data_IF_980884030198
#
_entry.id   IF_980884030198
#
_cell.length_a   1.000
_cell.length_b   1.000
_cell.length_c   1.000
_cell.angle_alpha   90.00
_cell.angle_beta   90.00
_cell.angle_gamma   90.00
#
_symmetry.space_group_name_H-M   'P 1'
#
loop_
_entity.id
_entity.type
_entity.pdbx_description
1 polymer ?
#
# COMPACT_ATOMS: atom_id res chain seq x y z
N UNK A 1 5.17 -32.65 5.09
CA UNK A 1 3.92 -32.13 5.61
C UNK A 1 2.07 -31.79 5.09
N UNK A 2 1.30 -31.94 5.52
CA UNK A 2 0.07 -31.86 5.06
C UNK A 2 -0.23 -30.84 4.20
N UNK A 3 -0.84 -30.74 2.92
CA UNK A 3 -0.90 -29.61 2.37
C UNK A 3 -1.27 -28.34 3.53
N UNK A 4 -2.69 -28.89 3.81
CA UNK A 4 -3.38 -28.06 5.13
C UNK A 4 -2.96 -27.26 6.07
N UNK A 5 -1.30 -27.96 6.81
CA UNK A 5 -0.52 -27.32 7.19
C UNK A 5 0.32 -26.16 6.73
N UNK A 6 0.67 -26.69 5.70
CA UNK A 6 1.79 -25.04 5.00
C UNK A 6 0.93 -24.33 4.31
N UNK A 7 -0.71 -24.17 4.14
CA UNK A 7 -1.28 -23.54 4.10
C UNK A 7 -1.50 -22.65 5.27
N UNK A 8 -1.05 -22.86 6.64
CA UNK A 8 -1.65 -22.14 7.49
C UNK A 8 -0.26 -21.70 7.75
N UNK A 9 1.30 -22.36 7.22
CA UNK A 9 2.54 -21.83 7.63
C UNK A 9 2.66 -20.85 7.05
N UNK A 10 2.15 -20.41 5.49
CA UNK A 10 2.62 -19.60 4.81
C UNK A 10 1.94 -18.22 5.03
N UNK A 11 1.43 -17.77 5.76
CA UNK A 11 0.79 -16.67 6.41
C UNK A 11 1.08 -16.45 7.96
N UNK A 12 2.02 -17.43 8.45
CA UNK A 12 2.00 -17.55 9.85
C UNK A 12 3.05 -16.07 9.77
N UNK A 13 2.56 -14.73 10.72
CA UNK A 13 3.65 -13.64 10.66
C UNK A 13 4.62 -14.03 12.05
N UNK A 14 4.33 -15.28 12.54
CA UNK A 14 5.49 -15.16 13.90
C UNK A 14 7.24 -15.89 13.57
N UNK A 15 6.86 -16.50 12.05
CA UNK A 15 7.88 -17.23 11.44
C UNK A 15 8.73 -16.73 10.97
N UNK A 16 9.77 -16.91 10.45
CA UNK A 16 10.75 -16.32 9.70
C UNK A 16 10.37 -16.56 8.07
N UNK A 17 10.30 -15.79 7.18
CA UNK A 17 10.23 -15.39 5.81
C UNK A 17 10.73 -16.62 4.83
N UNK A 18 12.07 -17.09 5.47
CA UNK A 18 12.33 -18.43 4.67
C UNK A 18 11.70 -19.52 5.04
N UNK A 19 10.59 -19.85 6.43
CA UNK A 19 9.68 -20.79 6.83
C UNK A 19 8.47 -20.74 5.59
N UNK A 20 8.09 -19.43 5.45
CA UNK A 20 6.83 -18.96 4.68
C UNK A 20 7.01 -19.86 3.15
N UNK A 21 8.38 -19.33 3.07
CA UNK A 21 8.95 -19.92 1.67
C UNK A 21 8.92 -21.06 1.41
N UNK A 22 9.34 -21.88 2.23
CA UNK A 22 9.38 -23.82 2.57
C UNK A 22 8.00 -23.98 2.27
N UNK A 23 6.87 -23.37 3.47
CA UNK A 23 5.72 -24.26 3.05
C UNK A 23 5.06 -23.46 1.79
N UNK A 24 5.00 -22.62 1.04
CA UNK A 24 4.75 -22.19 -0.72
C UNK A 24 5.58 -22.80 -0.66
N UNK A 25 6.27 -23.07 -1.52
CA UNK A 25 7.21 -24.86 -2.20
C UNK A 25 6.68 -25.89 -1.61
N UNK A 26 6.07 -26.38 -0.68
CA UNK A 26 5.61 -27.42 -0.36
C UNK A 26 3.95 -27.33 -1.24
N UNK A 27 3.37 -26.07 -0.94
CA UNK A 27 2.39 -25.85 -1.57
C UNK A 27 2.14 -26.11 -3.15
N UNK A 28 2.96 -25.36 -3.61
CA UNK A 28 3.33 -26.08 -5.01
C UNK A 28 3.67 -27.01 -5.28
N UNK A 29 4.83 -27.44 -4.90
CA UNK A 29 4.68 -29.25 -5.17
C UNK A 29 3.88 -30.18 -4.84
N UNK A 30 2.43 -29.68 -4.16
CA UNK A 30 1.39 -30.59 -3.89
C UNK A 30 0.37 -30.58 -5.39
N UNK A 31 0.60 -30.07 -5.94
CA UNK A 31 -0.23 -29.59 -7.27
C UNK A 31 -1.22 -29.07 -6.97
N UNK A 32 -1.33 -28.08 -6.04
CA UNK A 32 -2.62 -27.05 -6.17
C UNK A 32 -2.83 -26.11 -7.04
N UNK A 33 -4.32 -26.33 -7.53
CA UNK A 33 -4.56 -25.34 -8.80
C UNK A 33 -5.45 -24.81 -8.03
N UNK A 34 -5.36 -23.34 -8.87
CA UNK A 34 -5.63 -22.36 -8.72
C UNK A 34 -7.40 -22.45 -8.95
N UNK A 35 -7.87 -22.12 -7.84
CA UNK A 35 -9.40 -22.21 -7.38
C UNK A 35 -10.13 -21.19 -6.82
N UNK A 36 -9.83 -19.85 -7.37
CA UNK A 36 -10.45 -18.70 -7.54
C UNK A 36 -10.39 -17.82 -8.88
N UNK A 37 -11.33 -16.81 -9.07
CA UNK A 37 -11.15 -15.30 -9.96
C UNK A 37 -10.76 -14.06 -9.75
N UNK A 38 -10.22 -13.97 -10.27
CA UNK A 38 -9.88 -12.16 -10.24
C UNK A 38 -10.52 -11.48 -11.46
N UNK A 39 -11.20 -10.21 -11.52
CA UNK A 39 -11.25 -9.38 -12.74
C UNK A 39 -10.25 -8.76 -13.66
N UNK A 40 -8.67 -8.48 -12.86
CA UNK A 40 -8.09 -7.87 -13.87
C UNK A 40 -6.91 -8.94 -13.33
N UNK A 41 -5.95 -9.35 -14.15
CA UNK A 41 -4.90 -9.95 -14.70
C UNK A 41 -3.28 -9.67 -13.92
N UNK A 42 -4.02 -8.28 -13.74
CA UNK A 42 -2.59 -7.32 -12.59
C UNK A 42 -3.38 -6.71 -11.54
N UNK A 43 -2.40 -6.81 -10.55
CA UNK A 43 -3.20 -5.36 -8.99
C UNK A 43 -1.42 -4.99 -8.75
N UNK A 44 -1.76 -4.20 -8.92
CA UNK A 44 -0.35 -3.16 -8.99
C UNK A 44 -0.53 -2.54 -7.43
N UNK A 45 -1.78 -2.17 -6.64
CA UNK A 45 -1.54 -1.80 -5.32
C UNK A 45 -2.00 -2.67 -4.44
N UNK A 46 -1.26 -3.20 -3.51
CA UNK A 46 -1.75 -4.06 -2.39
C UNK A 46 -0.82 -4.17 -1.26
N UNK A 47 -1.00 -4.66 -0.03
CA UNK A 47 -0.48 -4.65 1.24
C UNK A 47 -0.08 -5.96 1.58
N UNK A 48 1.18 -6.13 2.37
CA UNK A 48 0.72 -7.22 3.32
C UNK A 48 1.52 -6.77 4.59
N UNK A 49 1.52 -7.67 5.62
CA UNK A 49 1.40 -7.28 7.17
C UNK A 49 3.00 -6.87 7.00
N UNK A 50 3.71 -6.65 6.09
CA UNK A 50 5.40 -5.60 6.59
C UNK A 50 4.90 -4.51 6.98
N UNK A 51 3.77 -3.91 6.29
CA UNK A 51 2.97 -2.88 6.84
C UNK A 51 1.37 -2.88 7.63
N UNK A 52 0.85 -2.16 7.25
CA UNK A 52 -1.09 -2.45 7.69
C UNK A 52 -1.75 -3.59 6.96
N UNK A 53 -1.59 -4.61 6.15
CA UNK A 53 -2.03 -5.46 5.30
C UNK A 53 -2.24 -6.78 6.52
N UNK A 54 -2.87 -7.65 6.19
CA UNK A 54 -3.43 -8.91 6.89
C UNK A 54 -2.27 -10.21 7.07
N UNK A 55 -1.97 -10.25 5.45
CA UNK A 55 -1.38 -10.94 4.94
C UNK A 55 0.20 -11.37 4.69
N UNK A 56 0.93 -12.24 4.62
CA UNK A 56 2.51 -12.59 4.52
C UNK A 56 2.63 -12.50 3.40
N UNK A 57 3.76 -11.30 2.81
CA UNK A 57 4.38 -11.22 1.74
C UNK A 57 4.02 -12.65 0.72
N UNK A 58 4.23 -13.84 1.19
CA UNK A 58 4.29 -14.83 0.32
C UNK A 58 2.65 -15.62 -0.11
N UNK A 59 2.22 -14.92 1.27
CA UNK A 59 0.58 -15.76 0.77
C UNK A 59 -0.35 -14.80 0.07
N UNK A 60 0.28 -13.27 -0.09
CA UNK A 60 -0.67 -12.60 -1.23
C UNK A 60 0.11 -12.85 -2.24
N UNK A 61 0.94 -13.34 -2.32
CA UNK A 61 1.69 -13.98 -4.23
C UNK A 61 0.67 -15.39 -4.37
N UNK A 62 0.71 -16.00 -3.27
CA UNK A 62 -0.33 -17.14 -3.44
C UNK A 62 -1.80 -17.23 -3.46
N UNK A 63 -2.35 -16.04 -2.96
CA UNK A 63 -3.69 -15.51 -3.10
C UNK A 63 -4.23 -15.20 -5.05
N UNK A 64 -2.76 -14.09 -5.34
CA UNK A 64 -2.58 -14.11 -6.68
C UNK A 64 -2.90 -15.06 -7.68
N UNK A 65 -1.79 -15.97 -7.41
CA UNK A 65 -1.77 -17.72 -7.98
C UNK A 65 -3.54 -18.35 -8.05
N UNK A 66 -3.84 -18.45 -6.79
CA UNK A 66 -5.42 -18.88 -6.74
C UNK A 66 -6.22 -18.37 -7.11
N UNK A 67 -5.95 -16.99 -7.68
CA UNK A 67 -6.96 -16.02 -8.63
C UNK A 67 -6.62 -16.00 -10.11
N UNK A 68 -5.51 -16.88 -10.70
CA UNK A 68 -5.13 -17.20 -11.97
C UNK A 68 -4.22 -15.27 -12.77
N UNK A 69 -4.06 -14.69 -11.33
CA UNK A 69 -3.55 -13.57 -11.96
C UNK A 69 -1.90 -13.72 -12.64
N UNK A 70 -1.50 -12.58 -13.35
CA UNK A 70 -0.17 -12.40 -13.99
C UNK A 70 0.87 -11.65 -13.24
N UNK A 71 0.57 -10.85 -12.79
CA UNK A 71 1.27 -9.92 -11.46
C UNK A 71 0.37 -9.35 -10.63
N UNK A 72 1.29 -8.86 -9.60
CA UNK A 72 0.67 -7.99 -7.96
C UNK A 72 1.61 -7.17 -8.21
N UNK A 73 2.01 -5.98 -7.34
CA UNK A 73 2.71 -5.30 -6.53
C UNK A 73 2.49 -4.93 -5.15
N UNK A 74 3.64 -5.34 -4.19
CA UNK A 74 3.26 -5.28 -2.87
C UNK A 74 3.88 -4.09 -2.79
N UNK A 75 2.72 -2.61 -2.31
CA UNK A 75 3.24 -1.70 -1.98
C UNK A 75 3.17 -1.05 -0.43
N UNK A 76 3.83 -2.03 0.48
CA UNK A 76 3.84 -1.87 1.82
C UNK A 76 4.24 -0.50 2.31
N UNK A 77 3.76 0.49 3.22
CA UNK A 77 4.02 1.43 3.50
C UNK A 77 5.27 2.05 3.94
N UNK A 78 5.89 2.93 3.64
CA UNK A 78 6.87 3.32 3.64
C UNK A 78 8.65 2.54 3.99
N UNK A 79 8.08 1.75 3.66
CA UNK A 79 9.24 -0.13 3.68
C UNK A 79 9.10 -0.73 2.77
N UNK A 80 10.56 -1.60 2.54
CA UNK A 80 10.92 -2.75 1.39
C UNK A 80 10.72 -4.12 2.20
N UNK A 81 10.57 -4.50 3.36
CA UNK A 81 10.98 -5.50 4.35
C UNK A 81 10.81 -6.84 3.50
N UNK A 82 9.35 -7.08 3.25
CA UNK A 82 8.27 -7.71 2.10
C UNK A 82 8.74 -8.31 0.81
N UNK A 83 9.88 -7.54 0.20
CA UNK A 83 9.79 -7.47 -1.38
C UNK A 83 10.62 -8.72 -1.15
N UNK A 84 11.37 -9.03 -1.42
CA UNK A 84 12.37 -10.47 -1.58
C UNK A 84 11.54 -11.79 -1.52
N UNK A 85 10.91 -11.74 -0.19
CA UNK A 85 9.99 -12.95 0.04
C UNK A 85 9.18 -12.82 -0.86
N UNK A 86 8.23 -11.91 -1.40
CA UNK A 86 7.21 -11.65 -2.50
C UNK A 86 7.61 -11.77 -4.10
N UNK A 87 8.45 -11.50 -4.21
CA UNK A 87 9.61 -12.08 -5.65
C UNK A 87 10.14 -13.46 -5.54
N UNK A 88 10.66 -14.12 -4.54
CA UNK A 88 10.73 -15.59 -4.29
C UNK A 88 9.57 -16.41 -4.43
N UNK A 89 8.19 -15.75 -3.83
CA UNK A 89 7.01 -16.24 -3.95
C UNK A 89 6.51 -16.26 -5.02
N UNK A 90 6.51 -15.41 -6.14
CA UNK A 90 6.34 -15.26 -7.45
C UNK A 90 7.08 -16.39 -8.09
N UNK A 91 8.23 -16.42 -8.03
CA UNK A 91 8.97 -17.49 -8.61
C UNK A 91 8.17 -18.36 -8.25
N UNK A 92 7.71 -19.19 -7.42
CA UNK A 92 7.44 -20.73 -7.07
C UNK A 92 6.02 -20.75 -7.69
N UNK A 93 5.59 -19.57 -7.68
CA UNK A 93 4.25 -19.80 -8.11
C UNK A 93 3.71 -19.07 -9.62
N UNK A 94 4.64 -18.79 -10.46
CA UNK A 94 4.98 -18.53 -11.17
C UNK A 94 3.76 -17.07 -11.59
N UNK A 95 3.83 -16.40 -10.66
CA UNK A 95 3.27 -15.04 -10.85
C UNK A 95 4.22 -13.89 -10.84
N UNK A 96 4.40 -12.92 -11.87
CA UNK A 96 4.90 -11.77 -11.81
C UNK A 96 4.82 -10.75 -10.71
N UNK A 97 6.24 -10.06 -9.60
CA UNK A 97 5.95 -9.77 -8.64
C UNK A 97 6.83 -8.49 -8.92
N UNK A 98 6.06 -7.01 -8.91
CA UNK A 98 6.65 -5.62 -9.42
C UNK A 98 6.91 -5.39 -8.33
N UNK A 99 7.93 -4.94 -7.62
CA UNK A 99 8.04 -4.57 -6.32
C UNK A 99 8.13 -3.14 -6.21
N UNK A 100 7.44 -2.30 -4.95
CA UNK A 100 6.98 -1.56 -4.77
C UNK A 100 6.67 -1.19 -3.58
N UNK A 101 6.81 0.67 -3.50
CA UNK A 101 6.59 1.31 -1.56
C UNK A 101 5.14 1.91 -2.27
N UNK A 102 4.87 2.25 -0.84
CA UNK A 102 3.42 3.42 -0.61
C UNK A 102 4.01 4.35 0.24
N UNK A 103 4.35 5.68 0.01
CA UNK A 103 4.83 7.00 0.41
C UNK A 103 3.35 7.31 1.15
N UNK A 104 3.34 7.61 2.85
CA UNK A 104 2.83 8.95 3.33
C UNK A 104 3.09 9.85 3.20
N UNK A 105 2.90 10.75 2.93
CA UNK A 105 3.30 12.37 2.52
C UNK A 105 2.38 13.57 3.55
N UNK A 106 2.96 14.38 3.90
CA UNK A 106 2.56 15.76 5.01
C UNK A 106 1.28 16.18 4.55
N UNK A 107 0.85 15.91 3.20
CA UNK A 107 -0.50 16.57 2.42
C UNK A 107 -1.41 15.39 2.80
N UNK A 108 -2.40 15.97 3.12
CA UNK A 108 -3.62 14.83 3.72
C UNK A 108 -4.18 14.28 2.18
N UNK A 109 -4.35 13.11 2.27
CA UNK A 109 -5.21 12.35 1.26
C UNK A 109 -4.60 12.02 -0.51
N UNK A 110 -2.89 12.78 -0.29
CA UNK A 110 -1.90 12.46 -0.93
C UNK A 110 -0.75 11.21 -0.51
N UNK A 111 -0.73 9.83 -1.16
CA UNK A 111 0.38 9.15 -0.62
C UNK A 111 0.96 8.88 -2.46
N UNK A 112 2.72 8.33 -2.28
CA UNK A 112 3.20 8.32 -3.58
C UNK A 112 3.29 6.95 -3.63
N UNK A 113 3.04 6.16 -5.02
CA UNK A 113 3.69 4.85 -4.73
C UNK A 113 4.53 5.30 -5.81
N UNK A 114 4.98 3.76 -5.60
CA UNK A 114 6.90 3.61 -6.12
C UNK A 114 7.00 2.53 -7.07
N UNK A 115 6.76 2.26 -8.08
CA UNK A 115 7.01 0.89 -9.25
C UNK A 115 8.26 0.79 -9.30
N UNK A 116 8.96 -0.95 -9.62
CA UNK A 116 10.36 -0.92 -9.89
C UNK A 116 10.34 -2.34 -10.78
N UNK A 117 9.69 -2.49 -12.10
CA UNK A 117 9.43 -3.14 -12.77
C UNK A 117 10.52 -4.25 -12.69
N UNK A 118 11.85 -3.40 -13.31
CA UNK A 118 12.83 -4.43 -13.32
C UNK A 118 13.83 -5.05 -11.90
N UNK A 119 13.15 -6.25 -12.07
CA UNK A 119 13.69 -7.12 -10.20
C UNK A 119 15.21 -6.65 -9.76
N UNK A 120 16.11 -7.11 -11.24
CA UNK A 120 17.45 -7.18 -10.99
C UNK A 120 17.97 -6.01 -10.56
N UNK A 121 17.34 -4.92 -11.12
CA UNK A 121 17.99 -3.35 -10.83
C UNK A 121 17.10 -2.97 -9.82
N UNK A 122 16.25 -3.51 -9.07
CA UNK A 122 15.36 -3.04 -7.70
C UNK A 122 16.39 -3.93 -6.58
N UNK A 123 16.63 -5.41 -6.58
CA UNK A 123 17.40 -6.03 -6.00
C UNK A 123 18.63 -5.28 -5.77
N UNK A 124 19.44 -4.85 -6.61
CA UNK A 124 20.82 -3.58 -6.59
C UNK A 124 20.53 -2.73 -5.76
N UNK A 125 19.42 -1.88 -5.98
CA UNK A 125 18.82 -0.89 -5.03
C UNK A 125 19.15 -1.16 -3.61
N UNK A 126 17.92 -2.11 -3.59
CA UNK A 126 18.13 -2.76 -1.72
C UNK A 126 19.18 -3.02 -1.05
N UNK A 127 20.18 -3.86 -1.85
CA UNK A 127 21.43 -4.15 -1.56
C UNK A 127 22.72 -2.90 -1.60
N UNK A 128 22.13 -1.68 -2.33
CA UNK A 128 23.22 -0.63 -2.29
C UNK A 128 23.18 0.58 -0.90
N UNK A 129 21.20 0.09 -0.35
CA UNK A 129 21.03 0.50 1.35
C UNK A 129 20.65 1.92 1.06
N UNK A 130 20.59 2.76 -0.36
CA UNK A 130 20.04 3.93 -0.67
C UNK A 130 19.18 4.77 -0.08
N UNK A 131 17.68 4.05 -0.45
CA UNK A 131 16.87 3.60 0.35
C UNK A 131 16.53 3.92 1.85
N UNK A 132 17.79 3.80 2.42
CA UNK A 132 17.50 3.36 4.07
C UNK A 132 17.84 4.87 4.32
N UNK A 133 18.27 5.68 3.85
CA UNK A 133 18.72 6.92 4.56
C UNK A 133 17.18 7.77 4.69
N UNK A 134 16.38 7.50 3.62
CA UNK A 134 14.91 7.83 4.11
C UNK A 134 14.01 6.63 4.76
N UNK A 135 13.80 5.68 4.72
CA UNK A 135 13.09 4.37 5.52
C UNK A 135 13.59 4.28 6.87
N UNK A 136 14.62 4.38 7.30
CA UNK A 136 15.25 3.74 8.48
C UNK A 136 14.52 5.11 9.38
N UNK A 137 15.06 6.37 8.93
CA UNK A 137 14.23 8.10 10.26
C UNK A 137 12.66 7.76 9.99
N UNK A 138 12.25 7.65 8.58
CA UNK A 138 10.63 7.41 8.69
C UNK A 138 10.30 6.10 9.66
N UNK A 139 10.00 5.23 9.57
CA UNK A 139 10.33 3.94 10.99
C UNK A 139 11.30 4.32 12.18
N UNK A 140 11.88 5.00 12.24
CA UNK A 140 12.07 5.71 13.69
C UNK A 140 11.28 6.42 14.05
N UNK A 141 10.67 7.28 13.43
CA UNK A 141 9.75 8.32 13.96
C UNK A 141 8.29 7.76 14.07
N UNK A 142 7.99 7.16 12.92
CA UNK A 142 6.93 6.30 13.48
C UNK A 142 6.54 5.84 14.56
N UNK A 143 7.73 4.63 14.96
CA UNK A 143 7.95 4.19 16.21
C UNK A 143 8.02 5.22 17.63
N UNK A 144 8.50 6.06 17.43
CA UNK A 144 8.30 7.23 18.63
C UNK A 144 6.87 7.39 18.81
N UNK A 145 6.45 8.07 17.59
CA UNK A 145 5.18 8.14 17.69
C UNK A 145 4.22 6.80 17.93
N UNK A 146 4.37 5.72 17.82
CA UNK A 146 3.34 5.02 18.45
C UNK A 146 3.51 4.91 19.46
N UNK A 147 4.42 5.11 20.82
CA UNK A 147 5.01 4.90 21.87
C UNK A 147 4.36 6.36 22.94
N UNK A 148 4.44 7.16 21.93
CA UNK A 148 3.84 8.32 22.14
C UNK A 148 2.34 8.50 22.76
N UNK A 149 1.30 7.97 21.19
CA UNK A 149 -0.21 7.50 21.10
C UNK A 149 0.01 6.67 22.30
N UNK A 150 0.42 5.45 22.58
CA UNK A 150 -0.03 4.20 23.65
C UNK A 150 0.29 5.06 24.75
N UNK A 151 0.99 6.30 25.05
CA UNK A 151 0.84 6.93 26.39
C UNK A 151 -0.62 7.76 26.83
N UNK A 152 -0.99 8.48 25.64
CA UNK A 152 -2.33 9.20 25.50
C UNK A 152 -3.26 8.00 25.93
N UNK A 153 -3.50 6.77 25.49
CA UNK A 153 -4.45 5.80 25.94
C UNK A 153 -5.76 5.94 26.98
N UNK A 154 -4.61 5.81 28.01
CA UNK A 154 -5.13 6.01 29.73
C UNK A 154 -6.26 6.86 29.92
N UNK A 155 -5.55 8.27 29.86
CA UNK A 155 -6.07 9.42 29.67
C UNK A 155 -7.32 9.67 28.73
N UNK A 156 -6.93 9.06 27.28
CA UNK A 156 -8.32 9.33 26.79
C UNK A 156 -9.79 8.58 27.01
N UNK A 157 -9.09 7.34 27.65
CA UNK A 157 -10.34 6.77 27.93
C UNK A 157 -10.78 7.08 29.28
N UNK A 158 -10.52 7.41 30.63
CA UNK A 158 -10.94 7.86 31.79
C UNK A 158 -11.81 8.57 31.88
N UNK A 159 -12.00 9.65 30.85
CA UNK A 159 -13.39 9.95 30.50
C UNK A 159 -14.74 9.58 30.10
N UNK A 160 -14.82 8.07 30.12
CA UNK A 160 -15.73 7.00 29.85
C UNK A 160 -15.28 6.14 31.49
N UNK A 161 -15.22 6.28 32.34
CA UNK A 161 -14.73 5.43 32.98
C UNK A 161 -14.60 4.10 32.81
N UNK A 162 -13.45 4.12 32.04
CA UNK A 162 -13.00 3.03 31.44
C UNK A 162 -11.44 3.18 31.67
N UNK A 163 -11.02 1.95 31.90
CA UNK A 163 -9.20 2.22 31.93
C UNK A 163 -8.67 0.66 30.78
N UNK A 164 -8.55 1.50 29.74
CA UNK A 164 -7.45 0.98 28.67
C UNK A 164 -5.82 1.06 28.73
N UNK A 165 -5.00 -0.32 28.46
CA UNK A 165 -4.06 -0.01 28.01
C UNK A 165 -3.24 -0.81 27.54
N UNK A 166 -2.41 -0.61 26.16
CA UNK A 166 -1.66 -1.60 25.76
C UNK A 166 -0.11 -2.07 26.24
N UNK A 167 -0.12 -3.45 26.42
CA UNK A 167 0.64 -3.90 26.84
C UNK A 167 2.17 -4.68 25.96
N UNK A 168 3.42 -4.39 25.67
CA UNK A 168 4.06 -5.58 24.83
C UNK A 168 3.58 -6.92 24.52
N UNK A 169 3.15 -7.67 25.19
CA UNK A 169 2.56 -9.12 25.34
C UNK A 169 1.36 -8.60 24.25
N UNK A 170 0.44 -7.31 24.31
CA UNK A 170 -0.35 -7.29 23.17
C UNK A 170 0.43 -6.81 21.74
N UNK A 171 0.69 -6.09 22.22
CA UNK A 171 1.70 -5.90 20.44
C UNK A 171 2.23 -7.46 20.22
N UNK A 172 3.08 -8.16 20.70
CA UNK A 172 3.49 -9.23 19.99
C UNK A 172 2.37 -10.09 19.90
N UNK A 173 1.46 -10.22 20.55
CA UNK A 173 -0.04 -11.11 19.77
C UNK A 173 -0.57 -10.63 18.98
N UNK A 174 -0.89 -9.34 18.64
CA UNK A 174 -1.86 -8.92 17.54
C UNK A 174 -1.30 -7.86 16.55
N UNK A 175 -0.14 -7.62 16.35
CA UNK A 175 0.95 -6.35 15.82
C UNK A 175 1.42 -7.62 14.94
N UNK A 176 1.50 -7.62 13.73
CA UNK A 176 1.49 -8.78 12.20
C UNK A 176 3.02 -7.82 11.90
N UNK A 177 3.52 -6.48 11.94
CA UNK A 177 4.07 -5.83 10.87
C UNK A 177 5.64 -5.09 11.43
N UNK A 178 5.67 -5.64 12.87
CA UNK A 178 6.91 -4.42 13.55
C UNK A 178 5.98 -2.96 13.27
N UNK A 179 5.45 -2.34 14.31
CA UNK A 179 4.78 -1.17 14.57
C UNK A 179 4.65 -0.61 13.05
N UNK A 180 3.36 -0.73 12.91
CA UNK A 180 2.44 0.31 12.29
C UNK A 180 1.74 1.40 13.13
N UNK A 181 0.99 2.18 12.94
CA UNK A 181 0.26 3.26 13.28
C UNK A 181 -0.41 2.92 13.95
N UNK A 182 -1.43 4.50 13.24
CA UNK A 182 -2.81 4.07 13.75
C UNK A 182 -3.82 3.19 14.16
N UNK A 183 -3.29 2.52 13.05
CA UNK A 183 -4.29 1.05 12.41
C UNK A 183 -3.82 0.23 13.30
N UNK A 184 -2.07 0.12 14.05
CA UNK A 184 -2.02 -0.99 14.85
C UNK A 184 -2.68 -0.71 16.34
N UNK A 185 -2.92 0.35 17.00
CA UNK A 185 -3.33 1.08 18.16
C UNK A 185 -4.63 0.44 17.60
N UNK A 186 -5.85 1.31 17.01
CA UNK A 186 -7.19 0.47 16.26
C UNK A 186 -7.45 -1.29 16.90
N UNK A 187 -6.40 -2.17 16.09
CA UNK A 187 -6.61 -3.45 15.97
C UNK A 187 -6.21 -3.79 17.19
N UNK A 188 -5.18 -3.27 18.28
CA UNK A 188 -4.82 -3.84 19.35
C UNK A 188 -6.20 -3.23 20.17
N UNK A 189 -6.38 -2.03 20.32
CA UNK A 189 -7.35 -1.62 20.94
C UNK A 189 -9.07 -2.85 20.75
N UNK A 190 -9.45 -3.05 19.67
CA UNK A 190 -10.56 -3.85 19.08
C UNK A 190 -9.98 -4.95 19.57
N UNK A 191 -9.21 -5.59 19.17
CA UNK A 191 -9.10 -7.23 19.12
C UNK A 191 -9.03 -7.47 21.04
N UNK A 192 -8.89 -6.64 21.81
CA UNK A 192 -8.43 -6.15 23.59
C UNK A 192 -9.67 -6.20 24.39
N UNK A 193 -10.60 -5.12 23.92
CA UNK A 193 -11.42 -4.33 24.20
C UNK A 193 -12.84 -4.24 23.16
N UNK A 194 -12.81 -4.74 22.45
CA UNK A 194 -13.95 -4.76 21.26
C UNK A 194 -15.38 -4.96 21.91
N UNK A 195 -16.03 -5.69 22.11
CA UNK A 195 -17.05 -6.53 23.29
C UNK A 195 -17.08 -4.96 24.51
N UNK A 196 -16.63 -4.74 25.21
CA UNK A 196 -16.77 -3.64 26.10
C UNK A 196 -16.66 -2.27 25.48
N UNK A 197 -15.69 -2.07 24.28
CA UNK A 197 -15.86 -0.50 23.86
C UNK A 197 -17.75 -0.37 22.85
N UNK A 198 -17.88 -1.41 22.35
CA UNK A 198 -19.27 -1.75 21.95
C UNK A 198 -20.49 -1.42 22.85
N UNK A 199 -20.23 -1.90 23.91
CA UNK A 199 -21.59 -2.28 24.99
C UNK A 199 -21.31 -1.00 25.88
N UNK A 200 -20.20 -0.14 25.51
CA UNK A 200 -20.03 1.53 26.03
C UNK A 200 -20.05 2.52 25.38
N UNK A 201 -20.84 1.94 24.28
CA UNK A 201 -21.07 3.18 22.86
C UNK A 201 -19.67 4.01 22.59
N UNK A 202 -18.57 3.26 22.55
CA UNK A 202 -17.73 4.06 22.64
C UNK A 202 -17.00 4.06 21.19
N UNK A 203 -17.00 2.92 20.85
CA UNK A 203 -16.95 2.14 18.78
C UNK A 203 -17.39 1.41 18.66
N UNK A 204 -18.18 0.77 17.83
CA UNK A 204 -18.73 0.04 17.03
C UNK A 204 -17.94 -1.39 16.46
N UNK A 205 -16.80 -0.85 15.54
CA UNK A 205 -15.80 -1.61 14.74
C UNK A 205 -14.14 -0.97 15.04
N UNK A 206 -13.28 -1.53 14.30
CA UNK A 206 -11.58 -1.35 14.51
C UNK A 206 -11.85 0.17 13.40
N UNK A 207 -12.82 0.65 12.76
CA UNK A 207 -12.56 1.77 11.66
C UNK A 207 -13.17 2.62 12.32
N UNK A 208 -14.40 2.68 13.04
CA UNK A 208 -14.97 3.38 13.92
C UNK A 208 -14.12 4.26 15.08
N UNK A 209 -13.29 3.14 15.66
CA UNK A 209 -12.30 3.70 16.54
C UNK A 209 -11.12 4.46 15.83
N UNK A 210 -10.55 3.68 15.18
CA UNK A 210 -9.19 4.82 13.96
C UNK A 210 -9.92 6.35 13.88
N UNK A 211 -11.19 6.35 13.23
CA UNK A 211 -11.53 7.67 12.81
C UNK A 211 -11.92 8.47 13.63
N UNK A 212 -12.57 7.51 15.11
CA UNK A 212 -12.42 8.40 16.59
C UNK A 212 -11.73 9.10 17.11
N UNK A 213 -10.87 8.36 17.50
CA UNK A 213 -9.58 8.33 18.40
C UNK A 213 -8.35 8.59 17.75
N UNK A 214 -7.81 6.91 16.61
CA UNK A 214 -6.23 7.42 16.36
C UNK A 214 -5.87 8.53 15.61
N UNK A 215 -7.13 8.96 14.60
CA UNK A 215 -6.74 10.21 13.55
C UNK A 215 -7.05 11.27 14.35
N UNK A 216 -7.63 11.65 15.47
CA UNK A 216 -7.77 12.56 15.96
C UNK A 216 -6.80 13.65 16.81
N UNK A 217 -6.58 14.63 16.98
CA UNK A 217 -5.67 15.20 17.25
C UNK A 217 -5.52 15.53 18.83
N UNK A 218 -6.97 15.27 19.38
CA UNK A 218 -7.60 16.15 20.47
C UNK A 218 -7.82 14.40 21.39
N UNK A 219 -7.34 13.33 20.95
CA UNK A 219 -7.29 12.00 21.18
C UNK A 219 -6.39 11.54 21.18
N UNK A 220 -5.89 10.07 21.10
CA UNK A 220 -4.76 9.43 20.82
C UNK A 220 -3.38 10.28 19.77
N UNK A 221 -4.23 10.96 18.73
CA UNK A 221 -3.34 10.96 17.34
C UNK A 221 -2.39 12.04 18.01
N UNK A 222 -0.81 11.82 17.63
CA UNK A 222 0.33 12.59 18.24
C UNK A 222 0.78 12.90 16.54
N UNK A 223 1.35 13.92 16.18
CA UNK A 223 2.06 14.16 14.69
C UNK A 223 3.41 13.79 14.73
N UNK A 224 3.55 13.13 13.57
CA UNK A 224 5.30 12.34 13.03
C UNK A 224 6.18 13.32 12.94
N UNK A 225 7.04 13.55 14.11
CA UNK A 225 8.20 14.15 14.50
C UNK A 225 9.19 13.70 13.46
N UNK A 226 9.56 14.57 12.39
CA UNK A 226 10.73 13.76 11.70
C UNK A 226 11.40 15.02 10.94
N UNK A 227 12.75 15.53 10.54
CA UNK A 227 13.42 16.10 9.66
C UNK A 227 14.03 15.81 8.91
N UNK A 228 13.16 15.41 7.75
CA UNK A 228 13.09 15.27 6.68
C UNK A 228 11.75 15.57 5.85
N UNK A 229 11.80 15.94 4.11
CA UNK A 229 10.83 16.55 3.87
C UNK A 229 9.77 15.13 3.36
N UNK A 230 8.72 15.56 3.95
CA UNK A 230 7.61 14.39 3.24
C UNK A 230 6.48 14.94 2.91
N UNK A 231 6.93 16.30 1.30
CA UNK A 231 6.21 16.67 1.16
C UNK A 231 6.16 15.71 -0.29
N UNK A 232 4.90 15.37 -0.93
CA UNK A 232 4.64 14.92 -2.21
C UNK A 232 6.15 14.73 -3.13
N UNK A 233 5.78 16.17 -3.38
CA UNK A 233 7.21 16.08 -4.53
C UNK A 233 8.22 15.72 -4.14
N UNK A 234 8.85 15.71 -2.95
CA UNK A 234 9.94 15.04 -2.51
C UNK A 234 10.19 13.09 -2.64
N UNK A 235 8.88 12.67 -2.48
CA UNK A 235 8.55 11.54 -2.42
C UNK A 235 8.83 11.10 -4.01
N UNK A 236 8.21 11.84 -5.21
CA UNK A 236 8.34 11.75 -6.77
C UNK A 236 9.67 11.77 -6.68
N UNK A 237 10.51 12.63 -6.48
CA UNK A 237 12.02 12.64 -6.94
C UNK A 237 12.94 11.72 -6.53
N UNK A 238 12.75 11.45 -5.16
CA UNK A 238 13.26 10.17 -4.23
C UNK A 238 13.76 8.75 -5.18
N UNK A 239 11.67 8.48 -5.55
CA UNK A 239 11.36 7.27 -6.52
C UNK A 239 12.27 7.39 -7.33
N UNK A 240 12.05 8.30 -8.05
CA UNK A 240 12.72 8.78 -9.34
C UNK A 240 14.49 8.48 -9.60
N UNK A 241 14.96 8.76 -8.46
CA UNK A 241 16.87 9.02 -8.00
C UNK A 241 17.20 6.85 -7.57
N UNK A 242 16.03 6.76 -6.73
CA UNK A 242 15.94 5.35 -6.51
C UNK A 242 16.01 4.41 -8.02
N UNK A 243 15.58 5.35 -9.33
CA UNK A 243 15.28 4.71 -10.53
C UNK A 243 14.02 3.73 -10.39
N UNK A 244 12.93 3.66 -9.71
CA UNK A 244 11.81 3.55 -10.02
C UNK A 244 10.58 4.52 -10.73
N UNK A 245 9.55 4.39 -10.54
CA UNK A 245 8.45 4.85 -10.90
C UNK A 245 7.53 5.97 -9.97
N UNK A 246 7.30 7.13 -9.94
CA UNK A 246 6.07 7.30 -8.79
C UNK A 246 5.16 7.59 -9.61
N UNK A 247 4.06 7.43 -8.73
CA UNK A 247 2.54 7.10 -9.12
C UNK A 247 1.74 8.08 -8.09
N UNK A 248 1.01 8.65 -8.92
CA UNK A 248 -0.42 8.93 -7.18
C UNK A 248 -1.18 7.89 -7.09
N UNK A 249 -1.30 7.42 -6.38
CA UNK A 249 -2.02 6.42 -5.92
C UNK A 249 -3.47 6.95 -5.38
N UNK A 250 -4.35 6.16 -5.52
CA UNK A 250 -6.02 6.22 -5.20
C UNK A 250 -6.71 8.17 -5.05
N UNK A 251 -6.41 8.45 -6.63
CA UNK A 251 -6.40 10.21 -6.51
C UNK A 251 -7.92 10.46 -5.66
N UNK A 252 -8.64 9.88 -5.67
CA UNK A 252 -10.21 10.37 -4.87
C UNK A 252 -10.11 10.47 -3.11
N UNK A 253 -8.73 10.11 -2.25
CA UNK A 253 -8.58 10.23 -1.14
C UNK A 253 -8.38 11.63 -0.85
N UNK A 254 -7.42 12.19 -1.65
CA UNK A 254 -7.01 13.41 -1.94
C UNK A 254 -8.46 14.06 -2.35
N UNK A 255 -9.20 13.79 -3.37
CA UNK A 255 -10.10 14.63 -3.27
C UNK A 255 -11.19 14.87 -1.87
N UNK A 256 -11.41 13.62 -1.33
CA UNK A 256 -12.46 13.43 -0.13
C UNK A 256 -11.59 14.51 1.06
N UNK A 257 -10.52 14.32 1.43
CA UNK A 257 -9.88 14.42 2.60
C UNK A 257 -9.78 16.30 2.32
N UNK A 258 -9.63 16.46 1.55
CA UNK A 258 -8.79 18.28 1.09
C UNK A 258 -9.97 19.00 0.79
N UNK A 259 -11.11 18.18 -0.13
CA UNK A 259 -12.28 18.92 -0.39
C UNK A 259 -11.70 19.36 -2.05
N UNK A 260 -11.19 18.57 -2.90
CA UNK A 260 -11.08 19.53 -4.06
C UNK A 260 -12.13 19.02 -5.06
N UNK A 261 -11.98 20.10 -5.83
CA UNK A 261 -12.82 20.24 -6.95
C UNK A 261 -12.01 19.61 -8.31
N UNK A 262 -12.22 19.16 -9.45
CA UNK A 262 -11.72 18.82 -10.53
C UNK A 262 -10.71 19.41 -11.35
N UNK A 263 -11.12 21.15 -10.57
CA UNK A 263 -9.68 22.55 -11.35
C UNK A 263 -8.40 22.11 -10.08
N UNK A 264 -8.71 21.75 -9.15
CA UNK A 264 -7.61 21.74 -8.49
C UNK A 264 -6.50 20.22 -8.47
N UNK A 265 -7.89 19.33 -8.59
CA UNK A 265 -7.10 17.82 -8.77
C UNK A 265 -6.02 17.87 -9.53
N UNK A 266 -6.68 18.69 -10.90
CA UNK A 266 -5.94 18.56 -12.01
C UNK A 266 -4.66 19.47 -12.18
N UNK A 267 -4.64 20.65 -11.34
CA UNK A 267 -3.64 21.42 -10.59
C UNK A 267 -2.40 20.11 -10.04
N UNK A 268 -3.12 19.75 -9.25
CA UNK A 268 -2.07 19.22 -8.25
C UNK A 268 -1.37 17.80 -9.43
N UNK A 269 -2.20 17.07 -10.07
CA UNK A 269 -1.12 16.15 -11.04
C UNK A 269 -0.35 16.64 -11.80
N UNK A 270 -0.44 17.91 -12.57
CA UNK A 270 0.30 18.51 -13.17
C UNK A 270 1.68 19.22 -12.34
N UNK A 271 1.31 19.60 -10.89
CA UNK A 271 2.28 19.56 -9.75
C UNK A 271 3.14 18.72 -9.95
N UNK A 272 2.85 17.41 -9.65
CA UNK A 272 3.55 16.29 -9.42
C UNK A 272 4.25 16.18 -10.37
N UNK A 273 3.32 16.13 -12.11
CA UNK A 273 4.31 15.29 -13.04
C UNK A 273 5.52 16.29 -13.46
N UNK A 274 4.94 18.12 -12.81
CA UNK A 274 6.17 18.66 -13.11
C UNK A 274 7.76 18.51 -12.11
N UNK A 275 7.34 17.90 -11.22
CA UNK A 275 8.10 17.08 -10.37
C UNK A 275 8.79 15.80 -10.95
N UNK A 276 7.96 15.22 -11.73
CA UNK A 276 8.31 13.87 -12.41
C UNK A 276 7.55 12.65 -12.50
N UNK A 277 6.78 13.02 -11.77
CA UNK A 277 5.26 11.91 -11.75
C UNK A 277 5.61 11.18 -13.41
N UNK A 278 5.05 9.82 -12.83
CA UNK A 278 5.22 8.93 -14.10
C UNK A 278 3.86 8.17 -14.49
N UNK A 279 3.42 7.80 -13.22
CA UNK A 279 1.81 7.16 -12.98
C UNK A 279 0.61 7.75 -12.65
N UNK A 280 -0.63 7.64 -12.88
CA UNK A 280 -1.67 7.63 -12.30
C UNK A 280 -2.51 6.33 -11.35
N UNK A 281 -2.75 6.07 -10.28
CA UNK A 281 -4.11 5.15 -10.25
C UNK A 281 -5.04 5.74 -10.90
N UNK A 282 -5.46 5.12 -12.27
CA UNK A 282 -7.06 5.32 -12.76
C UNK A 282 -7.75 4.43 -12.24
N UNK A 283 -7.56 3.32 -12.16
CA UNK A 283 -8.85 2.04 -11.48
C UNK A 283 -7.97 1.43 -10.14
N UNK A 284 -8.74 2.12 -9.16
CA UNK A 284 -8.99 1.52 -7.77
C UNK A 284 -10.24 1.35 -7.36
N UNK A 285 -10.15 0.41 -6.37
CA UNK A 285 -11.44 -0.01 -4.93
C UNK A 285 -12.60 1.73 -4.75
N UNK A 286 -11.80 2.41 -4.66
CA UNK A 286 -12.42 3.79 -4.29
C UNK A 286 -13.36 4.36 -5.52
N UNK A 287 -13.00 3.54 -6.58
CA UNK A 287 -13.84 4.29 -7.77
C UNK A 287 -15.50 4.27 -7.51
N UNK A 288 -15.77 5.57 -7.61
CA UNK A 288 -17.03 5.87 -7.27
C UNK A 288 -17.52 6.95 -8.22
N UNK A 289 -19.03 7.55 -8.30
CA UNK A 289 -18.93 8.50 -9.22
C UNK A 289 -18.52 10.04 -8.55
N UNK A 290 -18.05 10.79 -9.97
CA UNK A 290 -18.06 12.13 -9.46
C UNK A 290 -19.09 12.53 -8.97
N UNK A 291 -18.46 13.67 -7.87
CA UNK A 291 -19.96 14.40 -7.89
C UNK A 291 -20.10 15.63 -8.75
N UNK A 292 -18.97 16.05 -9.36
CA UNK A 292 -19.04 17.65 -10.39
C UNK A 292 -19.96 16.61 -11.38
N UNK A 293 -19.29 15.77 -11.38
CA UNK A 293 -19.65 15.85 -13.28
C UNK A 293 -20.61 14.53 -13.52
N UNK A 294 -21.07 13.60 -12.82
CA UNK A 294 -21.59 12.41 -12.29
C UNK A 294 -20.94 11.28 -13.27
N UNK A 295 -19.47 11.08 -13.70
CA UNK A 295 -18.83 10.45 -14.61
C UNK A 295 -18.40 9.52 -13.49
N UNK A 296 -18.05 8.26 -14.38
CA UNK A 296 -17.04 7.42 -12.95
C UNK A 296 -15.56 7.92 -12.52
N UNK A 297 -15.16 7.70 -11.74
CA UNK A 297 -14.13 8.14 -11.24
C UNK A 297 -12.82 7.55 -11.95
N UNK A 298 -13.07 6.61 -12.26
CA UNK A 298 -12.06 5.85 -13.52
C UNK A 298 -12.18 6.58 -14.56
N UNK A 299 -13.32 7.01 -15.28
CA UNK A 299 -13.41 7.72 -16.28
C UNK A 299 -12.58 8.84 -16.74
N UNK A 300 -12.70 9.49 -14.98
CA UNK A 300 -12.71 11.28 -15.51
C UNK A 300 -10.81 11.31 -14.95
N UNK A 301 -10.57 10.41 -14.20
CA UNK A 301 -9.09 10.31 -13.68
C UNK A 301 -8.07 9.95 -15.52
N UNK A 302 -8.28 8.82 -15.94
CA UNK A 302 -8.84 8.62 -17.30
C UNK A 302 -8.41 10.05 -18.50
N UNK A 303 -9.36 10.54 -18.44
CA UNK A 303 -9.79 11.72 -18.96
C UNK A 303 -8.53 12.81 -18.28
N UNK A 304 -8.17 13.41 -16.98
CA UNK A 304 -7.34 14.38 -16.78
C UNK A 304 -5.74 14.10 -16.83
N UNK A 305 -5.72 12.85 -17.01
CA UNK A 305 -4.38 11.79 -17.62
C UNK A 305 -3.90 11.84 -19.06
N UNK A 306 -5.44 12.09 -19.53
CA UNK A 306 -4.97 12.15 -21.21
C UNK A 306 -5.08 13.86 -21.89
N UNK A 307 -5.88 14.60 -21.15
CA UNK A 307 -5.50 16.19 -21.17
C UNK A 307 -4.10 16.49 -20.72
N UNK A 308 -3.85 15.85 -19.56
CA UNK A 308 -2.42 16.53 -19.16
C UNK A 308 -1.41 16.06 -20.23
N UNK A 309 -1.61 14.84 -21.31
CA UNK A 309 -0.47 14.12 -21.91
C UNK A 309 -0.56 15.19 -23.19
N UNK A 310 -1.62 15.56 -23.46
CA UNK A 310 -2.11 16.02 -24.89
C UNK A 310 -1.72 17.76 -25.11
N UNK A 311 -1.60 18.53 -23.31
CA UNK A 311 -0.93 19.75 -23.49
C UNK A 311 0.53 19.54 -22.75
N UNK A 312 1.00 18.23 -22.82
CA UNK A 312 2.34 18.34 -22.85
C UNK A 312 2.85 17.39 -23.84
N UNK A 313 2.96 17.72 -25.22
CA UNK A 313 3.42 16.88 -25.90
C UNK A 313 5.05 16.40 -26.24
N UNK A 314 5.66 17.35 -25.83
CA UNK A 314 7.15 17.89 -25.37
C UNK A 314 7.97 16.79 -24.29
N UNK A 315 7.02 16.35 -23.33
CA UNK A 315 6.83 15.50 -21.89
C UNK A 315 7.08 14.45 -22.14
N UNK A 316 7.28 12.98 -21.69
CA UNK A 316 7.00 11.97 -21.17
C UNK A 316 5.53 11.92 -20.82
N UNK A 317 4.93 11.30 -21.27
CA UNK A 317 3.22 10.71 -20.85
C UNK A 317 3.06 10.40 -19.76
N UNK A 318 2.08 10.93 -18.77
CA UNK A 318 1.52 9.92 -17.63
C UNK A 318 1.37 8.81 -18.00
N UNK A 319 1.81 7.93 -17.63
CA UNK A 319 0.83 6.27 -17.54
C UNK A 319 -0.42 5.94 -16.75
N UNK A 320 -0.84 4.88 -17.36
CA UNK A 320 -1.82 4.44 -15.66
C UNK A 320 -1.71 3.35 -14.86
N UNK A 321 -2.20 3.58 -13.53
CA UNK A 321 -2.21 1.76 -12.88
C UNK A 321 -3.34 1.41 -12.50
N UNK A 322 -3.49 0.32 -12.02
CA UNK A 322 -5.06 0.04 -11.33
C UNK A 322 -3.96 -1.01 -9.77
N UNK A 323 -4.93 -1.05 -9.17
CA UNK A 323 -4.87 -1.92 -8.16
C UNK A 323 -6.06 -1.57 -6.89
N UNK A 324 -6.16 -2.83 -6.17
CA UNK A 324 -7.08 -3.29 -5.31
C UNK A 324 -7.30 -2.30 -3.89
N UNK A 325 -5.33 -2.06 -3.53
CA UNK A 325 -5.36 -1.04 -2.09
C UNK A 325 -5.87 -2.29 -1.13
N UNK A 326 -5.60 -3.48 -1.68
CA UNK A 326 -6.26 -4.40 -0.83
C UNK A 326 -5.32 -4.99 0.26
N UNK A 327 -6.09 -4.67 1.63
CA UNK A 327 -5.35 -5.14 3.18
C UNK A 327 -5.42 -6.54 3.45
N UNK A 328 -6.61 -6.87 3.10
CA UNK A 328 -6.81 -8.15 3.35
C UNK A 328 -7.49 -8.33 4.78
N UNK A 329 -8.36 -7.20 5.27
CA UNK A 329 -8.83 -6.77 6.50
C UNK A 329 -9.86 -7.24 7.26
N UNK A 330 -10.00 -7.54 8.05
CA UNK A 330 -11.30 -8.13 8.34
C UNK A 330 -12.81 -7.39 7.86
N UNK A 331 -13.45 -7.65 7.45
CA UNK A 331 -14.95 -6.95 6.78
C UNK A 331 -14.57 -5.23 5.98
N UNK A 332 -13.50 -5.62 5.40
CA UNK A 332 -13.09 -4.64 4.49
C UNK A 332 -13.65 -5.24 3.05
N UNK A 333 -14.10 -5.95 2.70
CA UNK A 333 -14.36 -6.20 1.53
C UNK A 333 -14.13 -5.92 0.38
N UNK A 334 -12.66 -5.98 0.81
CA UNK A 334 -11.77 -5.71 -0.57
C UNK A 334 -11.03 -7.31 -1.42
N UNK A 335 -11.12 -7.50 -2.29
CA UNK A 335 -10.59 -8.45 -3.14
C UNK A 335 -9.44 -8.05 -4.11
N UNK A 336 -8.25 -8.55 -3.39
CA UNK A 336 -7.37 -8.68 -4.74
C UNK A 336 -7.65 -9.00 -6.49
N UNK A 337 -7.24 -8.04 -7.35
CA UNK A 337 -7.57 -8.51 -8.38
C UNK A 337 -8.86 -7.82 -8.76
N UNK A 338 -9.86 -7.72 -7.56
CA UNK A 338 -11.04 -6.98 -7.79
C UNK A 338 -11.50 -5.67 -7.16
N UNK A 339 -11.23 -5.44 -6.34
CA UNK A 339 -11.37 -3.95 -5.52
C UNK A 339 -12.62 -4.37 -4.69
N UNK A 340 -13.54 -3.29 -4.98
CA UNK A 340 -14.61 -3.43 -3.83
C UNK A 340 -15.72 -3.92 -4.91
N UNK A 341 -16.56 -5.14 -4.26
CA UNK A 341 -17.88 -5.77 -5.23
C UNK A 341 -17.20 -6.25 -6.60
N UNK A 342 -16.21 -6.30 -6.60
CA UNK A 342 -15.61 -6.88 -8.02
C UNK A 342 -15.56 -5.22 -8.89
N UNK A 343 -15.49 -4.61 -8.42
CA UNK A 343 -15.45 -3.20 -9.26
C UNK A 343 -14.15 -2.84 -10.11
N UNK A 344 -13.07 -3.52 -10.24
CA UNK A 344 -12.16 -2.91 -11.38
C UNK A 344 -12.43 -3.15 -12.41
N UNK A 345 -11.75 -2.45 -13.35
CA UNK A 345 -12.36 -2.44 -14.70
C UNK A 345 -10.63 -3.61 -15.40
N UNK A 346 -11.63 -4.80 -16.00
CA UNK A 346 -10.41 -5.64 -16.74
C UNK A 346 -9.60 -4.75 -18.03
N UNK A 347 -9.97 -3.91 -18.58
CA UNK A 347 -8.94 -2.88 -19.25
C UNK A 347 -8.15 -2.21 -19.08
N UNK A 348 -7.91 -1.99 -17.69
CA UNK A 348 -7.06 -1.33 -17.27
C UNK A 348 -5.80 -2.07 -16.05
N UNK A 349 -6.61 -3.60 -16.06
CA UNK A 349 -5.86 -4.20 -15.37
C UNK A 349 -5.05 -5.51 -16.19
N UNK A 350 -4.68 -5.38 -17.64
CA UNK A 350 -4.17 -6.07 -18.35
C UNK A 350 -3.04 -6.54 -17.93
N UNK A 351 -2.21 -7.71 -18.40
CA UNK A 351 -0.45 -7.99 -17.70
C UNK A 351 0.57 -7.34 -19.24
N UNK A 352 -0.09 -6.71 -20.02
CA UNK A 352 0.49 -5.83 -20.91
C UNK A 352 0.91 -4.35 -20.33
N UNK A 353 -0.36 -4.04 -19.84
CA UNK A 353 0.62 -2.85 -19.07
C UNK A 353 1.88 -2.88 -17.97
N UNK A 354 2.43 -4.61 -17.68
CA UNK A 354 3.12 -4.11 -16.81
C UNK A 354 4.50 -3.95 -17.92
N UNK A 355 4.65 -4.24 -19.41
CA UNK A 355 5.47 -4.28 -20.08
C UNK A 355 5.54 -2.41 -20.26
N UNK A 356 4.51 -1.86 -20.37
CA UNK A 356 4.89 -0.21 -20.88
C UNK A 356 5.79 0.47 -19.27
N UNK A 357 5.17 -0.36 -18.43
CA UNK A 357 5.92 0.39 -17.22
C UNK A 357 7.60 -0.27 -17.16
N UNK A 358 7.95 -1.06 -17.78
CA UNK A 358 9.04 -1.62 -17.54
C UNK A 358 9.65 -1.16 -18.88
N UNK A 359 9.33 -0.93 -19.66
CA UNK A 359 9.92 0.06 -20.88
C UNK A 359 9.76 1.58 -20.58
N UNK A 360 8.74 2.35 -19.81
CA UNK A 360 9.03 3.45 -18.84
C UNK A 360 10.75 3.55 -18.20
N UNK A 361 10.79 2.50 -16.93
CA UNK A 361 12.13 2.39 -16.09
C UNK A 361 12.64 2.21 -17.03
N UNK A 362 13.27 1.64 -17.96
CA UNK A 362 14.80 1.27 -18.95
C UNK A 362 14.91 2.66 -19.58
N UNK A 363 13.81 3.68 -19.84
CA UNK A 363 13.68 4.66 -20.54
C UNK A 363 14.76 5.62 -19.34
N UNK A 364 14.09 5.88 -18.36
CA UNK A 364 14.28 7.00 -16.91
C UNK A 364 15.70 6.07 -16.60
N UNK A 365 15.77 5.08 -16.77
CA UNK A 365 17.45 4.45 -15.89
C UNK A 365 18.57 4.63 -16.92
N UNK A 366 18.68 4.54 -18.38
CA UNK A 366 19.69 4.74 -19.47
C UNK A 366 19.49 5.96 -19.62
N UNK A 367 18.80 6.87 -20.31
CA UNK A 367 18.60 8.05 -20.98
C UNK A 367 18.74 9.60 -19.97
N UNK A 368 18.48 9.50 -18.52
CA UNK A 368 18.65 9.88 -17.74
C UNK A 368 20.23 10.15 -17.13
N UNK A 369 21.27 10.93 -16.92
CA UNK A 369 22.97 10.79 -16.35
C UNK A 369 22.52 11.04 -14.97
N UNK A 370 22.43 10.10 -13.71
CA UNK A 370 22.57 9.74 -12.41
C UNK A 370 23.70 10.69 -12.34
N UNK A 371 23.65 11.31 -11.38
CA UNK A 371 24.87 12.06 -10.75
C UNK A 371 25.70 10.86 -9.18
N UNK A 372 26.29 10.50 -10.41
CA UNK A 372 27.32 9.65 -9.62
C UNK A 372 27.84 10.64 -8.83
N UNK A 373 27.71 11.03 -7.81
CA UNK A 373 28.37 12.09 -6.94
C UNK A 373 28.14 11.33 -5.29
#
# INVERSE_FOLDING_TARGET
MKTSEALKIIDDFHISSKERLEAARQIAASGFKPDMDAVCEIDLHCHSFCSDGYYSPANKVFEAYRRKMKAIAISDHDLFDGQREAIEAGNIFDVDVVPAIEFYTDRPGIEIIGHFPNKIFFLELLDSGVQEKIIEPVRKAKKKQLEAMIKRIPDCFRKFNFSAVITAEDIDKFVRNGVSTKGDISVIMWQKYGPELSKRGISSDVKDFQAKYTTQKDQIDVPLEIDIDLSPKAFVKRVLDWGGLPGLSHPTELRKKEGLGNCELRKVIADLADAGLQTIEVDGWRNGKCPETGMNQTDLFNQMREEYNSAHPDRLPLLFTNGSDDHNQPGEGLELGCGHNRNLRPEFGRYENVAKLSERQKFITTETPRHRG
#
